data_IF_960778193973
#
_entry.id   IF_960778193973
#
_cell.length_a   1.000
_cell.length_b   1.000
_cell.length_c   1.000
_cell.angle_alpha   90.00
_cell.angle_beta   90.00
_cell.angle_gamma   90.00
#
_symmetry.space_group_name_H-M   'P 1'
#
loop_
_entity.id
_entity.type
_entity.pdbx_description
1 polymer ?
2 non-polymer ?
3 non-polymer ?
4 non-polymer ?
5 non-polymer ?
6 water ?
#
# COMPACT_ATOMS: atom_id res chain seq x y z
N UNK A 10 -7.65 -6.90 -28.20
CA UNK A 10 -6.38 -6.27 -27.93
C UNK A 10 -6.01 -6.22 -26.45
N UNK A 11 -6.45 -7.22 -25.70
CA UNK A 11 -6.11 -7.31 -24.29
C UNK A 11 -4.60 -7.49 -24.14
N UNK A 12 -3.99 -6.65 -23.32
CA UNK A 12 -2.55 -6.66 -23.15
C UNK A 12 -2.11 -7.77 -22.20
N UNK A 13 -0.90 -8.27 -22.42
CA UNK A 13 -0.32 -9.32 -21.59
C UNK A 13 1.11 -8.94 -21.24
N UNK A 14 1.56 -9.38 -20.07
CA UNK A 14 2.96 -9.19 -19.70
C UNK A 14 3.86 -9.86 -20.73
N UNK A 15 4.85 -9.10 -21.23
CA UNK A 15 5.74 -9.64 -22.25
C UNK A 15 6.70 -10.67 -21.67
N UNK A 16 7.25 -10.39 -20.51
CA UNK A 16 8.26 -11.25 -19.90
C UNK A 16 7.61 -12.24 -18.93
N UNK A 17 8.32 -13.35 -18.69
CA UNK A 17 7.81 -14.37 -17.79
C UNK A 17 7.83 -13.89 -16.34
N UNK A 18 8.89 -13.18 -15.95
CA UNK A 18 8.97 -12.60 -14.62
C UNK A 18 8.18 -11.31 -14.49
N UNK A 19 7.57 -10.83 -15.59
CA UNK A 19 6.93 -9.53 -15.55
C UNK A 19 5.78 -9.44 -14.57
N UNK A 20 4.97 -10.49 -14.50
CA UNK A 20 3.79 -10.46 -13.63
C UNK A 20 4.19 -10.39 -12.16
N UNK A 21 5.12 -11.24 -11.74
CA UNK A 21 5.43 -11.34 -10.31
C UNK A 21 6.15 -10.08 -9.83
N UNK A 22 7.07 -9.54 -10.64
CA UNK A 22 7.74 -8.30 -10.24
C UNK A 22 6.79 -7.12 -10.24
N UNK A 23 5.79 -7.13 -11.14
CA UNK A 23 4.77 -6.09 -11.11
C UNK A 23 3.92 -6.20 -9.84
N UNK A 24 3.55 -7.42 -9.45
CA UNK A 24 2.82 -7.60 -8.21
C UNK A 24 3.67 -7.19 -7.02
N UNK A 25 4.96 -7.51 -7.05
CA UNK A 25 5.86 -7.04 -5.99
C UNK A 25 6.02 -5.54 -6.02
N UNK A 26 6.05 -4.94 -7.21
CA UNK A 26 6.10 -3.49 -7.31
C UNK A 26 4.84 -2.82 -6.82
N UNK A 27 3.69 -3.47 -7.02
CA UNK A 27 2.43 -2.91 -6.53
C UNK A 27 2.41 -2.90 -5.01
N UNK A 28 2.89 -3.97 -4.37
CA UNK A 28 2.75 -4.10 -2.93
C UNK A 28 3.76 -3.22 -2.20
N UNK A 29 5.03 -3.30 -2.57
CA UNK A 29 6.08 -2.58 -1.85
C UNK A 29 6.05 -1.12 -2.24
N UNK A 30 5.77 -0.26 -1.27
CA UNK A 30 5.74 1.18 -1.51
C UNK A 30 5.70 2.00 -0.24
N UNK A 31 4.92 3.08 -0.25
CA UNK A 31 4.85 3.96 0.92
C UNK A 31 4.24 3.25 2.12
N UNK A 32 3.41 2.23 1.88
CA UNK A 32 2.76 1.55 2.99
C UNK A 32 3.72 0.77 3.87
N UNK A 33 4.84 0.29 3.29
CA UNK A 33 5.79 -0.49 4.07
C UNK A 33 6.59 0.38 5.01
N UNK A 34 6.91 1.60 4.60
CA UNK A 34 7.75 2.50 5.38
C UNK A 34 6.92 3.61 6.03
N UNK A 35 6.24 4.42 5.21
CA UNK A 35 5.53 5.57 5.75
C UNK A 35 4.30 5.15 6.56
N UNK A 36 3.44 4.33 5.97
CA UNK A 36 2.19 3.99 6.65
C UNK A 36 2.40 2.97 7.77
N UNK A 37 3.22 1.96 7.52
CA UNK A 37 3.46 0.94 8.54
C UNK A 37 4.02 1.55 9.82
N UNK A 38 4.93 2.51 9.67
CA UNK A 38 5.60 3.07 10.84
C UNK A 38 4.63 3.86 11.72
N UNK A 39 3.87 4.77 11.13
CA UNK A 39 3.04 5.66 11.95
C UNK A 39 1.79 4.95 12.46
N UNK A 40 1.28 3.95 11.76
CA UNK A 40 0.14 3.19 12.27
C UNK A 40 0.58 2.23 13.36
N UNK A 41 1.71 1.54 13.16
CA UNK A 41 2.27 0.73 14.25
C UNK A 41 2.60 1.58 15.46
N UNK A 42 3.06 2.82 15.22
CA UNK A 42 3.48 3.66 16.32
C UNK A 42 2.32 4.05 17.24
N UNK A 43 1.19 4.45 16.65
CA UNK A 43 0.05 4.85 17.47
C UNK A 43 -0.81 3.68 17.92
N UNK A 44 -0.61 2.49 17.36
CA UNK A 44 -1.40 1.33 17.73
C UNK A 44 -0.74 0.49 18.82
N UNK A 45 0.43 0.88 19.33
CA UNK A 45 1.05 0.21 20.45
C UNK A 45 2.28 -0.61 20.10
N UNK A 46 2.44 -1.00 18.83
CA UNK A 46 3.65 -1.67 18.42
C UNK A 46 3.54 -3.17 18.27
N UNK A 47 4.09 -3.91 19.25
CA UNK A 47 4.33 -5.34 19.06
C UNK A 47 3.01 -6.12 19.01
N UNK A 48 2.09 -5.82 19.92
CA UNK A 48 0.80 -6.49 19.92
C UNK A 48 0.04 -6.24 18.62
N UNK A 49 0.08 -5.00 18.14
CA UNK A 49 -0.48 -4.69 16.83
C UNK A 49 0.24 -5.44 15.72
N UNK A 50 1.57 -5.53 15.81
CA UNK A 50 2.34 -6.21 14.77
C UNK A 50 2.00 -7.68 14.70
N UNK A 51 1.84 -8.34 15.85
CA UNK A 51 1.49 -9.76 15.86
C UNK A 51 0.12 -9.98 15.22
N UNK A 52 -0.86 -9.14 15.58
CA UNK A 52 -2.17 -9.20 14.95
C UNK A 52 -2.04 -8.89 13.46
N UNK A 53 -1.21 -7.91 13.11
CA UNK A 53 -0.98 -7.56 11.71
C UNK A 53 -0.35 -8.73 10.95
N UNK A 54 0.66 -9.37 11.56
CA UNK A 54 1.28 -10.52 10.92
C UNK A 54 0.30 -11.68 10.76
N UNK A 55 -0.53 -11.92 11.79
CA UNK A 55 -1.53 -12.95 11.68
C UNK A 55 -2.56 -12.66 10.59
N UNK A 56 -2.89 -11.38 10.39
CA UNK A 56 -3.80 -11.02 9.31
C UNK A 56 -3.15 -11.21 7.94
N UNK A 57 -1.83 -11.03 7.85
CA UNK A 57 -1.13 -11.29 6.60
C UNK A 57 -1.21 -12.77 6.25
N UNK A 58 -0.94 -13.63 7.23
CA UNK A 58 -0.82 -15.06 6.96
C UNK A 58 -2.19 -15.68 6.66
N UNK A 59 -3.20 -15.36 7.45
CA UNK A 59 -4.47 -16.06 7.36
C UNK A 59 -5.49 -15.39 6.47
N UNK A 60 -5.34 -14.09 6.19
CA UNK A 60 -6.26 -13.35 5.34
C UNK A 60 -5.57 -12.78 4.11
N UNK A 61 -4.39 -12.19 4.30
CA UNK A 61 -3.65 -11.58 3.20
C UNK A 61 -3.29 -12.54 2.08
N UNK A 62 -2.57 -13.61 2.42
CA UNK A 62 -2.12 -14.56 1.39
C UNK A 62 -3.31 -15.18 0.65
N UNK A 63 -4.32 -15.74 1.31
CA UNK A 63 -5.40 -16.40 0.54
C UNK A 63 -6.18 -15.44 -0.36
N UNK A 64 -6.47 -14.24 0.11
CA UNK A 64 -7.22 -13.30 -0.72
C UNK A 64 -6.34 -12.72 -1.83
N UNK A 65 -5.02 -12.65 -1.62
CA UNK A 65 -4.11 -12.30 -2.72
C UNK A 65 -4.18 -13.38 -3.80
N UNK A 66 -4.10 -14.65 -3.39
CA UNK A 66 -4.28 -15.74 -4.34
C UNK A 66 -5.67 -15.70 -4.96
N UNK A 67 -6.68 -15.31 -4.17
CA UNK A 67 -8.03 -15.17 -4.70
C UNK A 67 -8.08 -14.15 -5.82
N UNK A 68 -7.41 -13.01 -5.64
CA UNK A 68 -7.41 -11.99 -6.68
C UNK A 68 -6.66 -12.45 -7.93
N UNK A 69 -5.50 -13.08 -7.75
CA UNK A 69 -4.77 -13.62 -8.89
C UNK A 69 -5.63 -14.58 -9.69
N UNK A 70 -6.36 -15.46 -8.99
CA UNK A 70 -7.17 -16.47 -9.67
C UNK A 70 -8.29 -15.84 -10.50
N UNK A 71 -9.01 -14.89 -9.90
CA UNK A 71 -10.11 -14.23 -10.59
C UNK A 71 -9.62 -13.49 -11.82
N UNK A 72 -8.51 -12.76 -11.68
CA UNK A 72 -8.01 -11.98 -12.79
C UNK A 72 -7.52 -12.84 -13.95
N UNK A 73 -6.73 -13.87 -13.65
CA UNK A 73 -6.19 -14.70 -14.72
C UNK A 73 -7.28 -15.49 -15.42
N UNK A 74 -8.28 -15.97 -14.66
CA UNK A 74 -9.34 -16.78 -15.27
C UNK A 74 -10.22 -15.92 -16.17
N UNK A 75 -10.49 -14.68 -15.79
CA UNK A 75 -11.43 -13.84 -16.51
C UNK A 75 -10.77 -12.98 -17.58
N UNK A 76 -9.50 -12.61 -17.39
CA UNK A 76 -8.77 -11.76 -18.33
C UNK A 76 -9.52 -10.45 -18.59
N UNK A 77 -10.03 -9.85 -17.52
CA UNK A 77 -10.80 -8.63 -17.62
C UNK A 77 -10.45 -7.73 -16.43
N UNK A 78 -11.04 -6.54 -16.42
CA UNK A 78 -10.76 -5.58 -15.36
C UNK A 78 -11.37 -6.04 -14.04
N UNK A 79 -11.11 -5.28 -12.97
CA UNK A 79 -11.58 -5.64 -11.63
C UNK A 79 -13.10 -5.75 -11.56
N UNK A 80 -13.83 -5.08 -12.44
CA UNK A 80 -15.28 -5.18 -12.47
C UNK A 80 -15.75 -6.18 -13.52
N UNK A 81 -15.13 -6.17 -14.70
CA UNK A 81 -15.52 -7.11 -15.74
C UNK A 81 -15.27 -8.55 -15.38
N UNK A 82 -14.32 -8.80 -14.48
CA UNK A 82 -14.06 -10.17 -14.04
C UNK A 82 -15.29 -10.78 -13.39
N UNK A 83 -16.01 -10.00 -12.58
CA UNK A 83 -17.21 -10.51 -11.94
C UNK A 83 -18.38 -10.61 -12.92
N UNK A 84 -18.49 -9.65 -13.84
CA UNK A 84 -19.54 -9.72 -14.85
C UNK A 84 -19.37 -10.94 -15.75
N UNK A 85 -18.13 -11.39 -15.95
CA UNK A 85 -17.85 -12.48 -16.86
C UNK A 85 -17.97 -13.85 -16.18
N UNK A 86 -17.35 -14.01 -15.01
CA UNK A 86 -17.35 -15.31 -14.34
C UNK A 86 -18.70 -15.63 -13.73
N UNK A 87 -19.47 -14.62 -13.34
CA UNK A 87 -20.78 -14.80 -12.73
C UNK A 87 -21.71 -13.70 -13.21
N UNK A 88 -22.27 -13.85 -14.41
CA UNK A 88 -23.07 -12.78 -14.98
C UNK A 88 -24.37 -12.56 -14.22
N UNK A 89 -24.69 -11.30 -13.95
CA UNK A 89 -25.94 -10.96 -13.31
C UNK A 89 -26.00 -11.26 -11.83
N UNK A 90 -24.87 -11.47 -11.18
CA UNK A 90 -24.81 -11.76 -9.76
C UNK A 90 -24.26 -10.58 -8.97
N UNK A 91 -24.58 -10.47 -7.69
CA UNK A 91 -24.18 -9.30 -6.90
C UNK A 91 -22.70 -9.24 -6.53
N UNK A 92 -21.86 -10.13 -7.06
CA UNK A 92 -20.46 -10.14 -6.66
C UNK A 92 -19.70 -8.94 -7.19
N UNK A 93 -20.18 -8.29 -8.26
CA UNK A 93 -19.43 -7.19 -8.86
C UNK A 93 -19.43 -5.92 -8.01
N UNK A 94 -20.10 -5.93 -6.85
CA UNK A 94 -20.01 -4.77 -5.97
C UNK A 94 -18.59 -4.62 -5.43
N UNK A 95 -17.84 -5.73 -5.35
CA UNK A 95 -16.45 -5.65 -4.93
C UNK A 95 -15.59 -4.97 -5.98
N UNK A 96 -15.88 -5.22 -7.26
CA UNK A 96 -15.16 -4.52 -8.31
C UNK A 96 -15.49 -3.03 -8.33
N UNK A 97 -16.77 -2.69 -8.10
CA UNK A 97 -17.15 -1.28 -8.07
C UNK A 97 -16.51 -0.56 -6.89
N UNK A 98 -16.62 -1.15 -5.69
CA UNK A 98 -15.94 -0.59 -4.53
C UNK A 98 -14.45 -0.50 -4.77
N UNK A 99 -13.86 -1.49 -5.45
CA UNK A 99 -12.43 -1.46 -5.72
C UNK A 99 -12.04 -0.32 -6.63
N UNK A 100 -12.86 -0.02 -7.63
CA UNK A 100 -12.59 1.11 -8.51
C UNK A 100 -12.66 2.41 -7.73
N UNK A 101 -13.67 2.56 -6.87
CA UNK A 101 -13.78 3.77 -6.06
C UNK A 101 -12.61 3.92 -5.12
N UNK A 102 -12.16 2.82 -4.52
CA UNK A 102 -11.01 2.87 -3.63
C UNK A 102 -9.75 3.33 -4.37
N UNK A 103 -9.63 2.99 -5.65
CA UNK A 103 -8.51 3.47 -6.43
C UNK A 103 -8.47 4.99 -6.51
N UNK A 104 -9.62 5.60 -6.80
CA UNK A 104 -9.74 7.05 -6.75
C UNK A 104 -9.29 7.59 -5.40
N UNK A 105 -9.91 7.09 -4.33
CA UNK A 105 -9.69 7.65 -3.00
C UNK A 105 -8.27 7.43 -2.51
N UNK A 106 -7.76 6.20 -2.66
CA UNK A 106 -6.44 5.89 -2.11
C UNK A 106 -5.35 6.66 -2.86
N UNK A 107 -5.39 6.61 -4.20
CA UNK A 107 -4.38 7.33 -4.98
C UNK A 107 -4.46 8.84 -4.80
N UNK A 108 -5.64 9.36 -4.45
CA UNK A 108 -5.76 10.81 -4.27
C UNK A 108 -4.84 11.31 -3.17
N UNK A 109 -4.77 10.61 -2.05
CA UNK A 109 -3.84 11.01 -0.99
C UNK A 109 -2.47 10.36 -1.14
N UNK A 110 -2.40 9.19 -1.79
CA UNK A 110 -1.11 8.56 -2.06
C UNK A 110 -0.21 9.50 -2.86
N UNK A 111 -0.77 10.24 -3.81
CA UNK A 111 0.02 11.19 -4.56
C UNK A 111 0.55 12.34 -3.72
N UNK A 112 -0.18 12.69 -2.66
CA UNK A 112 0.28 13.76 -1.77
C UNK A 112 1.51 13.31 -0.98
N UNK A 113 1.42 12.12 -0.37
CA UNK A 113 2.56 11.59 0.39
C UNK A 113 3.75 11.36 -0.51
N UNK A 114 3.52 10.96 -1.77
CA UNK A 114 4.61 10.79 -2.70
C UNK A 114 5.17 12.14 -3.15
N UNK A 115 4.33 13.18 -3.17
CA UNK A 115 4.84 14.52 -3.40
C UNK A 115 5.77 14.98 -2.29
N UNK A 116 5.48 14.56 -1.05
CA UNK A 116 6.41 14.80 0.05
C UNK A 116 7.77 14.17 -0.25
N UNK A 117 7.77 13.00 -0.88
CA UNK A 117 9.02 12.32 -1.21
C UNK A 117 9.85 13.15 -2.16
N UNK A 118 9.24 13.57 -3.28
CA UNK A 118 9.97 14.34 -4.28
C UNK A 118 10.53 15.63 -3.70
N UNK A 119 9.74 16.29 -2.85
CA UNK A 119 10.19 17.54 -2.23
C UNK A 119 11.45 17.31 -1.40
N UNK A 120 11.45 16.25 -0.57
CA UNK A 120 12.63 15.96 0.24
C UNK A 120 13.82 15.56 -0.63
N UNK A 121 13.57 14.76 -1.67
CA UNK A 121 14.63 14.44 -2.62
C UNK A 121 15.19 15.69 -3.26
N UNK A 122 14.32 16.63 -3.65
CA UNK A 122 14.77 17.87 -4.24
C UNK A 122 15.63 18.68 -3.27
N UNK A 123 15.26 18.69 -1.99
CA UNK A 123 16.03 19.46 -1.01
C UNK A 123 17.41 18.86 -0.79
N UNK A 124 17.53 17.53 -0.87
CA UNK A 124 18.85 16.91 -0.74
C UNK A 124 19.68 17.12 -1.99
N UNK A 125 19.06 17.06 -3.17
CA UNK A 125 19.79 17.23 -4.42
C UNK A 125 20.34 18.65 -4.54
N UNK A 126 19.61 19.65 -4.06
CA UNK A 126 20.07 21.03 -4.08
C UNK A 126 20.80 21.43 -2.80
N UNK A 127 21.05 20.48 -1.90
CA UNK A 127 21.87 20.72 -0.72
C UNK A 127 21.17 21.44 0.42
N UNK A 128 19.85 21.59 0.36
CA UNK A 128 19.16 22.38 1.38
C UNK A 128 19.10 21.66 2.73
N UNK A 129 19.29 20.35 2.75
CA UNK A 129 19.21 19.56 3.98
C UNK A 129 20.52 18.87 4.29
N UNK A 130 21.64 19.55 4.02
CA UNK A 130 22.94 19.07 4.47
C UNK A 130 23.27 19.54 5.88
N UNK A 131 22.30 20.14 6.56
CA UNK A 131 22.38 20.48 7.97
C UNK A 131 20.96 20.58 8.50
N UNK A 132 20.83 20.40 9.80
CA UNK A 132 19.53 20.57 10.43
C UNK A 132 19.09 22.02 10.29
N UNK A 133 17.95 22.30 9.65
CA UNK A 133 17.48 23.68 9.55
C UNK A 133 17.24 24.27 10.94
N UNK A 134 17.34 25.60 11.02
CA UNK A 134 17.26 26.28 12.31
C UNK A 134 15.99 25.92 13.06
N UNK A 135 14.86 25.82 12.35
CA UNK A 135 13.61 25.45 13.00
C UNK A 135 13.51 23.95 13.28
N UNK A 136 14.56 23.19 13.02
CA UNK A 136 14.55 21.77 13.30
C UNK A 136 13.92 20.96 12.18
N UNK A 137 14.16 19.65 12.24
CA UNK A 137 13.61 18.75 11.22
C UNK A 137 12.10 18.60 11.37
N UNK A 138 11.58 18.73 12.59
CA UNK A 138 10.14 18.77 12.75
C UNK A 138 9.54 20.06 12.24
N UNK A 139 10.13 21.19 12.63
CA UNK A 139 9.63 22.48 12.17
C UNK A 139 9.76 22.67 10.67
N UNK A 140 10.79 22.07 10.07
CA UNK A 140 10.90 22.09 8.61
C UNK A 140 9.76 21.32 7.97
N UNK A 141 9.41 20.16 8.53
CA UNK A 141 8.36 19.35 7.94
C UNK A 141 6.99 19.98 8.10
N UNK A 142 6.71 20.54 9.28
CA UNK A 142 5.42 21.21 9.50
C UNK A 142 5.27 22.40 8.55
N UNK A 143 6.34 23.16 8.34
CA UNK A 143 6.26 24.34 7.50
C UNK A 143 5.95 24.03 6.04
N UNK A 144 6.43 22.88 5.55
CA UNK A 144 6.20 22.53 4.15
C UNK A 144 4.80 21.98 3.93
N UNK A 145 4.39 21.01 4.75
CA UNK A 145 3.08 20.39 4.55
C UNK A 145 1.94 21.35 4.85
N UNK A 146 2.17 22.36 5.68
CA UNK A 146 1.15 23.37 5.96
C UNK A 146 1.07 24.43 4.89
N UNK A 147 2.08 24.54 4.03
CA UNK A 147 2.02 25.44 2.88
C UNK A 147 0.88 25.01 1.97
N UNK A 148 0.00 25.92 1.55
CA UNK A 148 -1.17 25.50 0.75
C UNK A 148 -0.83 25.06 -0.66
N UNK A 149 0.22 25.59 -1.28
CA UNK A 149 0.51 25.33 -2.68
C UNK A 149 1.69 24.42 -2.92
N UNK A 150 2.74 24.53 -2.10
CA UNK A 150 3.99 23.80 -2.39
C UNK A 150 3.80 22.29 -2.49
N UNK A 151 3.06 21.62 -1.59
CA UNK A 151 2.86 20.17 -1.77
C UNK A 151 2.07 19.83 -3.03
N UNK A 152 1.18 20.72 -3.47
CA UNK A 152 0.41 20.45 -4.69
C UNK A 152 1.31 20.33 -5.90
N UNK A 153 2.35 21.17 -5.97
CA UNK A 153 3.27 21.12 -7.10
C UNK A 153 3.99 19.79 -7.15
N UNK A 154 4.53 19.34 -6.01
CA UNK A 154 5.23 18.06 -5.99
C UNK A 154 4.26 16.88 -6.08
N UNK A 155 3.02 17.07 -5.60
CA UNK A 155 1.99 16.05 -5.82
C UNK A 155 1.64 15.95 -7.30
N UNK A 156 1.43 17.11 -7.94
CA UNK A 156 1.12 17.12 -9.37
C UNK A 156 2.27 16.54 -10.18
N UNK A 157 3.51 16.83 -9.78
CA UNK A 157 4.66 16.29 -10.49
C UNK A 157 4.69 14.78 -10.41
N UNK A 158 4.38 14.22 -9.23
CA UNK A 158 4.38 12.77 -9.08
C UNK A 158 3.28 12.12 -9.89
N UNK A 159 2.09 12.74 -9.94
CA UNK A 159 0.99 12.18 -10.71
C UNK A 159 1.26 12.20 -12.19
N UNK A 160 1.99 13.21 -12.68
CA UNK A 160 2.37 13.27 -14.09
C UNK A 160 3.19 12.03 -14.45
N UNK A 161 4.15 11.67 -13.60
CA UNK A 161 4.92 10.45 -13.83
C UNK A 161 4.04 9.22 -13.74
N UNK A 162 3.09 9.22 -12.80
CA UNK A 162 2.18 8.09 -12.65
C UNK A 162 1.33 7.91 -13.90
N UNK A 163 0.70 8.98 -14.37
CA UNK A 163 -0.15 8.92 -15.56
C UNK A 163 0.68 8.53 -16.77
N UNK A 164 1.91 9.04 -16.87
CA UNK A 164 2.75 8.78 -18.03
C UNK A 164 3.03 7.29 -18.19
N UNK A 165 3.26 6.59 -17.09
CA UNK A 165 3.59 5.16 -17.17
C UNK A 165 2.34 4.33 -17.47
N UNK A 166 1.21 4.67 -16.83
CA UNK A 166 -0.02 3.95 -17.13
C UNK A 166 -0.46 4.21 -18.56
N UNK A 167 -0.21 5.42 -19.08
CA UNK A 167 -0.59 5.73 -20.45
C UNK A 167 0.26 4.98 -21.47
N UNK A 168 1.53 4.73 -21.15
CA UNK A 168 2.42 4.06 -22.09
C UNK A 168 1.98 2.62 -22.32
N UNK A 169 1.51 1.94 -21.27
CA UNK A 169 0.89 0.65 -21.42
C UNK A 169 1.45 -0.37 -20.46
N UNK A 170 0.91 -1.58 -20.56
CA UNK A 170 1.30 -2.67 -19.67
C UNK A 170 2.65 -3.24 -20.07
N UNK A 171 2.89 -3.39 -21.38
CA UNK A 171 4.15 -3.96 -21.84
C UNK A 171 5.28 -2.95 -21.79
N UNK A 172 5.02 -1.73 -22.26
CA UNK A 172 6.06 -0.72 -22.40
C UNK A 172 6.18 0.21 -21.19
N UNK A 173 5.23 0.14 -20.25
CA UNK A 173 5.27 1.03 -19.10
C UNK A 173 5.39 0.32 -17.77
N UNK A 174 4.28 -0.25 -17.29
CA UNK A 174 4.24 -0.89 -15.98
C UNK A 174 5.34 -1.94 -15.87
N UNK A 175 5.55 -2.72 -16.94
CA UNK A 175 6.46 -3.84 -16.88
C UNK A 175 7.92 -3.39 -16.85
N UNK A 176 8.25 -2.33 -17.59
CA UNK A 176 9.63 -1.95 -17.83
C UNK A 176 10.26 -1.13 -16.71
N UNK A 177 9.68 -1.13 -15.50
CA UNK A 177 10.33 -0.45 -14.39
C UNK A 177 11.62 -1.18 -14.02
N UNK A 178 12.57 -0.41 -13.49
CA UNK A 178 13.92 -0.93 -13.29
C UNK A 178 13.95 -1.97 -12.18
N UNK A 179 14.61 -3.10 -12.46
CA UNK A 179 14.62 -4.24 -11.56
C UNK A 179 15.66 -4.15 -10.45
N UNK A 180 16.56 -3.17 -10.49
CA UNK A 180 17.57 -3.04 -9.44
C UNK A 180 17.11 -2.12 -8.32
N UNK A 181 16.11 -1.27 -8.57
CA UNK A 181 15.77 -0.23 -7.61
C UNK A 181 15.11 -0.79 -6.36
N UNK A 182 14.22 -1.77 -6.51
CA UNK A 182 13.59 -2.35 -5.33
C UNK A 182 14.60 -3.16 -4.51
N UNK A 183 15.45 -3.99 -5.13
CA UNK A 183 16.52 -4.62 -4.34
C UNK A 183 17.47 -3.61 -3.70
N UNK A 184 17.77 -2.51 -4.40
CA UNK A 184 18.60 -1.47 -3.80
C UNK A 184 17.88 -0.78 -2.65
N UNK A 185 16.57 -0.62 -2.74
CA UNK A 185 15.80 -0.08 -1.62
C UNK A 185 15.90 -0.99 -0.41
N UNK A 186 15.77 -2.30 -0.63
CA UNK A 186 15.86 -3.24 0.48
C UNK A 186 17.23 -3.26 1.12
N UNK A 187 18.28 -3.30 0.28
CA UNK A 187 19.64 -3.28 0.79
C UNK A 187 19.91 -2.00 1.58
N UNK A 188 19.35 -0.88 1.12
CA UNK A 188 19.56 0.38 1.81
C UNK A 188 18.84 0.39 3.16
N UNK A 189 17.60 -0.09 3.20
CA UNK A 189 16.88 -0.15 4.46
C UNK A 189 17.58 -1.06 5.46
N UNK A 190 18.14 -2.17 4.97
CA UNK A 190 18.90 -3.06 5.85
C UNK A 190 20.10 -2.33 6.44
N UNK A 191 20.89 -1.67 5.57
CA UNK A 191 22.04 -0.93 6.06
C UNK A 191 21.63 0.15 7.05
N UNK A 192 20.53 0.84 6.77
CA UNK A 192 20.04 1.86 7.70
C UNK A 192 19.56 1.23 9.01
N UNK A 193 18.76 0.17 8.91
CA UNK A 193 18.24 -0.49 10.10
C UNK A 193 19.38 -0.96 11.02
N UNK A 194 20.48 -1.41 10.41
CA UNK A 194 21.66 -1.77 11.21
C UNK A 194 22.23 -0.55 11.92
N UNK A 195 22.29 0.58 11.22
CA UNK A 195 22.87 1.79 11.79
C UNK A 195 22.03 2.30 12.96
N UNK A 196 20.70 2.32 12.81
CA UNK A 196 19.85 2.81 13.88
C UNK A 196 19.90 1.91 15.10
N UNK A 197 20.28 0.64 14.93
CA UNK A 197 20.48 -0.24 16.08
C UNK A 197 21.60 0.26 16.98
N UNK A 198 22.54 1.01 16.43
CA UNK A 198 23.72 1.46 17.16
C UNK A 198 23.55 2.83 17.82
N UNK A 199 22.36 3.42 17.76
CA UNK A 199 22.19 4.83 18.06
C UNK A 199 21.76 5.12 19.49
N UNK A 200 21.45 4.10 20.30
CA UNK A 200 21.20 4.26 21.72
C UNK A 200 19.78 3.93 22.15
N UNK A 201 18.83 4.04 21.24
CA UNK A 201 17.44 3.73 21.56
C UNK A 201 17.02 2.34 21.15
N UNK A 202 17.99 1.44 20.98
CA UNK A 202 17.70 0.13 20.40
C UNK A 202 16.94 -0.76 21.37
N UNK A 203 17.30 -0.74 22.65
CA UNK A 203 16.63 -1.62 23.61
C UNK A 203 15.16 -1.27 23.74
N UNK A 204 14.86 0.01 24.00
CA UNK A 204 13.46 0.43 24.11
C UNK A 204 12.74 0.35 22.78
N UNK A 205 13.44 0.63 21.67
CA UNK A 205 12.80 0.56 20.36
C UNK A 205 12.47 -0.86 19.94
N UNK A 206 13.31 -1.82 20.32
CA UNK A 206 13.03 -3.22 20.00
C UNK A 206 11.98 -3.82 20.94
N UNK A 207 11.92 -3.35 22.18
CA UNK A 207 10.86 -3.81 23.08
C UNK A 207 9.50 -3.31 22.61
N UNK A 208 9.44 -2.08 22.11
CA UNK A 208 8.20 -1.55 21.56
C UNK A 208 7.74 -2.38 20.37
N UNK A 209 8.67 -2.82 19.53
CA UNK A 209 8.30 -3.44 18.26
C UNK A 209 8.04 -4.93 18.40
N UNK A 210 8.67 -5.60 19.36
CA UNK A 210 8.60 -7.06 19.44
C UNK A 210 8.18 -7.61 20.79
N UNK A 211 8.15 -6.79 21.85
CA UNK A 211 7.68 -7.27 23.15
C UNK A 211 6.25 -6.77 23.34
N UNK A 212 5.23 -7.63 23.24
CA UNK A 212 3.85 -7.13 23.17
C UNK A 212 3.28 -6.74 24.52
N UNK A 213 2.53 -5.64 24.52
CA UNK A 213 1.71 -5.20 25.65
C UNK A 213 0.27 -5.51 25.28
N UNK A 214 -0.27 -6.60 25.84
CA UNK A 214 -1.60 -7.06 25.47
C UNK A 214 -2.71 -6.13 25.93
N UNK A 215 -2.41 -5.13 26.76
CA UNK A 215 -3.45 -4.18 27.18
C UNK A 215 -4.01 -3.41 25.99
N UNK A 216 -3.18 -3.16 24.98
CA UNK A 216 -3.66 -2.42 23.81
C UNK A 216 -4.70 -3.21 23.03
N UNK A 217 -4.62 -4.54 23.07
CA UNK A 217 -5.55 -5.37 22.30
C UNK A 217 -6.99 -5.26 22.78
N UNK A 218 -7.19 -4.82 24.03
CA UNK A 218 -8.55 -4.69 24.55
C UNK A 218 -9.39 -3.75 23.71
N UNK A 219 -8.77 -2.72 23.14
CA UNK A 219 -9.48 -1.81 22.24
C UNK A 219 -9.68 -2.50 20.89
N UNK A 220 -10.92 -2.60 20.40
CA UNK A 220 -11.14 -3.23 19.08
C UNK A 220 -10.48 -2.49 17.93
N UNK A 221 -10.34 -1.16 18.02
CA UNK A 221 -9.74 -0.37 16.96
C UNK A 221 -8.37 -0.83 16.51
N UNK A 222 -7.62 -1.49 17.40
CA UNK A 222 -6.32 -2.04 17.02
C UNK A 222 -6.50 -3.11 15.94
N UNK A 223 -7.48 -4.00 16.12
CA UNK A 223 -7.74 -5.03 15.13
C UNK A 223 -8.13 -4.41 13.78
N UNK A 224 -8.93 -3.34 13.82
CA UNK A 224 -9.35 -2.69 12.58
C UNK A 224 -8.17 -2.01 11.90
N UNK A 225 -7.24 -1.45 12.67
CA UNK A 225 -6.06 -0.83 12.08
C UNK A 225 -5.10 -1.89 11.56
N UNK A 226 -4.99 -3.02 12.25
CA UNK A 226 -4.11 -4.10 11.80
C UNK A 226 -4.61 -4.69 10.49
N UNK A 227 -5.93 -4.84 10.35
CA UNK A 227 -6.46 -5.39 9.11
C UNK A 227 -6.47 -4.35 8.00
N UNK A 228 -6.59 -3.06 8.35
CA UNK A 228 -6.51 -2.02 7.34
C UNK A 228 -5.10 -1.91 6.77
N UNK A 229 -4.09 -1.99 7.64
CA UNK A 229 -2.71 -1.96 7.17
C UNK A 229 -2.40 -3.19 6.32
N UNK A 230 -2.92 -4.35 6.73
CA UNK A 230 -2.66 -5.58 5.98
C UNK A 230 -3.24 -5.51 4.58
N UNK A 231 -4.49 -5.05 4.45
CA UNK A 231 -5.07 -4.88 3.13
C UNK A 231 -4.36 -3.79 2.33
N UNK A 232 -4.01 -2.69 3.00
CA UNK A 232 -3.32 -1.59 2.32
C UNK A 232 -1.97 -2.04 1.77
N UNK A 233 -1.12 -2.61 2.62
CA UNK A 233 0.24 -2.92 2.23
C UNK A 233 0.30 -4.02 1.17
N UNK A 234 -0.74 -4.85 1.06
CA UNK A 234 -0.77 -5.92 0.07
C UNK A 234 -1.47 -5.53 -1.21
N UNK A 235 -1.86 -4.26 -1.36
CA UNK A 235 -2.64 -3.80 -2.51
C UNK A 235 -3.86 -4.68 -2.70
N UNK A 236 -4.55 -4.95 -1.59
CA UNK A 236 -5.51 -6.03 -1.49
C UNK A 236 -6.93 -5.50 -1.35
N UNK A 237 -7.88 -6.29 -1.84
CA UNK A 237 -9.29 -6.04 -1.60
C UNK A 237 -9.99 -5.11 -2.56
N UNK A 238 -9.26 -4.50 -3.49
CA UNK A 238 -9.86 -3.53 -4.42
C UNK A 238 -9.62 -3.90 -5.88
N UNK A 239 -9.23 -5.14 -6.15
CA UNK A 239 -9.08 -5.58 -7.53
C UNK A 239 -7.82 -5.15 -8.22
N UNK A 240 -6.83 -4.65 -7.48
CA UNK A 240 -5.55 -4.29 -8.10
C UNK A 240 -4.79 -5.53 -8.56
N UNK A 241 -4.83 -6.59 -7.76
CA UNK A 241 -4.19 -7.85 -8.13
C UNK A 241 -5.05 -8.67 -9.09
N UNK A 242 -6.37 -8.46 -9.10
CA UNK A 242 -7.19 -8.98 -10.18
C UNK A 242 -6.75 -8.39 -11.50
N UNK A 243 -6.47 -7.08 -11.51
CA UNK A 243 -6.10 -6.40 -12.75
C UNK A 243 -4.70 -6.82 -13.22
N UNK A 244 -3.75 -6.92 -12.29
CA UNK A 244 -2.41 -7.36 -12.68
C UNK A 244 -2.42 -8.83 -13.10
N UNK A 245 -3.23 -9.64 -12.42
CA UNK A 245 -3.35 -11.04 -12.81
C UNK A 245 -4.06 -11.23 -14.14
N UNK A 246 -4.92 -10.28 -14.51
CA UNK A 246 -5.63 -10.39 -15.78
C UNK A 246 -4.70 -10.25 -16.98
N UNK A 247 -3.45 -9.84 -16.77
CA UNK A 247 -2.48 -9.70 -17.84
C UNK A 247 -1.55 -10.90 -17.99
N UNK A 248 -1.63 -11.88 -17.09
CA UNK A 248 -0.73 -13.03 -17.12
C UNK A 248 -1.47 -14.22 -17.70
N UNK A 249 -0.70 -15.10 -18.35
CA UNK A 249 -1.26 -16.25 -19.05
C UNK A 249 -1.19 -17.49 -18.16
N UNK A 250 -1.47 -18.66 -18.73
CA UNK A 250 -1.50 -19.90 -17.97
C UNK A 250 -0.11 -20.33 -17.53
N UNK A 251 0.94 -19.83 -18.16
CA UNK A 251 2.32 -20.19 -17.80
C UNK A 251 2.76 -19.34 -16.61
N UNK A 252 2.18 -19.66 -15.45
CA UNK A 252 2.48 -18.94 -14.22
C UNK A 252 1.90 -19.70 -13.06
N UNK A 253 2.65 -19.75 -11.96
CA UNK A 253 2.22 -20.38 -10.72
C UNK A 253 1.79 -19.29 -9.75
N UNK A 254 0.50 -19.29 -9.40
CA UNK A 254 -0.12 -18.28 -8.56
C UNK A 254 0.16 -18.48 -7.06
N UNK A 255 0.13 -19.70 -6.52
CA UNK A 255 0.41 -19.85 -5.08
C UNK A 255 1.74 -19.27 -4.64
N UNK A 256 2.84 -19.65 -5.32
CA UNK A 256 4.14 -19.09 -4.98
C UNK A 256 4.20 -17.59 -5.19
N UNK A 257 3.43 -17.07 -6.15
CA UNK A 257 3.38 -15.64 -6.38
C UNK A 257 2.78 -14.91 -5.19
N UNK A 258 1.70 -15.45 -4.63
CA UNK A 258 1.05 -14.81 -3.48
C UNK A 258 1.94 -14.82 -2.26
N UNK A 259 2.63 -15.93 -2.00
CA UNK A 259 3.48 -16.01 -0.82
C UNK A 259 4.73 -15.16 -0.99
N UNK A 260 5.32 -15.16 -2.18
CA UNK A 260 6.49 -14.33 -2.44
C UNK A 260 6.16 -12.85 -2.27
N UNK A 261 5.02 -12.41 -2.80
CA UNK A 261 4.59 -11.03 -2.65
C UNK A 261 4.34 -10.72 -1.18
N UNK A 262 3.66 -11.62 -0.48
CA UNK A 262 3.36 -11.40 0.94
C UNK A 262 4.63 -11.46 1.79
N UNK A 263 5.55 -12.37 1.44
CA UNK A 263 6.78 -12.47 2.21
C UNK A 263 7.68 -11.27 2.03
N UNK A 264 7.87 -10.85 0.78
CA UNK A 264 8.74 -9.70 0.50
C UNK A 264 8.17 -8.42 1.12
N UNK A 265 6.87 -8.22 0.98
CA UNK A 265 6.24 -7.03 1.56
C UNK A 265 6.38 -7.00 3.07
N UNK A 266 6.29 -8.17 3.71
CA UNK A 266 6.43 -8.24 5.16
C UNK A 266 7.88 -7.97 5.58
N UNK A 267 8.85 -8.50 4.84
CA UNK A 267 10.24 -8.24 5.15
C UNK A 267 10.57 -6.75 5.07
N UNK A 268 10.06 -6.07 4.04
CA UNK A 268 10.22 -4.64 3.94
C UNK A 268 9.60 -3.92 5.14
N UNK A 269 8.41 -4.36 5.55
CA UNK A 269 7.73 -3.72 6.68
C UNK A 269 8.52 -3.87 7.97
N UNK A 270 8.95 -5.10 8.26
CA UNK A 270 9.62 -5.37 9.54
C UNK A 270 10.95 -4.63 9.63
N UNK A 271 11.73 -4.65 8.54
CA UNK A 271 13.02 -3.97 8.57
C UNK A 271 12.83 -2.46 8.64
N UNK A 272 11.75 -1.93 8.06
CA UNK A 272 11.45 -0.51 8.23
C UNK A 272 11.20 -0.17 9.69
N UNK A 273 10.48 -1.05 10.40
CA UNK A 273 10.26 -0.82 11.82
C UNK A 273 11.53 -0.93 12.65
N UNK A 274 12.44 -1.82 12.26
CA UNK A 274 13.72 -1.92 12.94
C UNK A 274 14.54 -0.66 12.73
N UNK A 275 14.35 0.01 11.59
CA UNK A 275 15.05 1.27 11.33
C UNK A 275 14.40 2.43 12.05
N UNK A 276 13.07 2.50 12.05
CA UNK A 276 12.37 3.71 12.47
C UNK A 276 12.38 3.85 13.99
N UNK A 277 11.98 2.80 14.70
CA UNK A 277 11.62 2.95 16.09
C UNK A 277 12.83 3.03 17.04
N UNK A 278 13.91 2.29 16.82
CA UNK A 278 15.14 2.60 17.55
C UNK A 278 15.65 4.01 17.27
N UNK A 279 15.35 4.55 16.09
CA UNK A 279 15.66 5.95 15.81
C UNK A 279 14.69 6.87 16.55
N UNK A 280 13.40 6.49 16.59
CA UNK A 280 12.41 7.24 17.36
C UNK A 280 12.86 7.40 18.80
N UNK A 281 13.25 6.29 19.43
CA UNK A 281 13.54 6.33 20.87
C UNK A 281 14.88 6.99 21.14
N UNK A 282 15.86 6.80 20.25
CA UNK A 282 17.14 7.50 20.41
C UNK A 282 16.94 9.01 20.38
N UNK A 283 16.05 9.49 19.52
CA UNK A 283 15.70 10.90 19.49
C UNK A 283 14.83 11.32 20.66
N UNK A 284 14.29 10.37 21.42
CA UNK A 284 13.37 10.69 22.49
C UNK A 284 12.01 11.12 22.04
N UNK A 285 11.65 10.89 20.78
CA UNK A 285 10.37 11.30 20.22
C UNK A 285 9.31 10.25 20.50
N UNK A 286 8.05 10.67 20.40
CA UNK A 286 6.93 9.77 20.64
C UNK A 286 6.68 8.92 19.41
N UNK A 287 6.54 7.60 19.55
CA UNK A 287 6.23 6.76 18.38
C UNK A 287 4.86 7.03 17.79
N UNK A 288 3.99 7.77 18.49
CA UNK A 288 2.62 8.03 18.06
C UNK A 288 2.48 9.36 17.33
N UNK A 289 3.60 9.93 16.84
CA UNK A 289 3.56 11.28 16.27
C UNK A 289 2.54 11.42 15.16
N UNK A 290 2.62 10.57 14.14
CA UNK A 290 1.63 10.59 13.08
C UNK A 290 2.22 10.49 11.69
N UNK A 291 1.46 10.95 10.70
CA UNK A 291 1.85 10.72 9.29
C UNK A 291 3.20 11.29 8.90
N UNK A 292 3.70 12.29 9.62
CA UNK A 292 5.00 12.84 9.30
C UNK A 292 6.16 12.22 10.05
N UNK A 293 5.94 11.06 10.68
CA UNK A 293 6.96 10.49 11.56
C UNK A 293 8.24 10.20 10.82
N UNK A 294 8.16 9.46 9.71
CA UNK A 294 9.38 9.11 8.98
C UNK A 294 10.04 10.35 8.39
N UNK A 295 9.25 11.38 8.06
CA UNK A 295 9.83 12.58 7.47
C UNK A 295 10.53 13.46 8.49
N UNK A 296 10.22 13.29 9.77
CA UNK A 296 10.96 13.99 10.82
C UNK A 296 12.12 13.16 11.32
N UNK A 297 11.90 11.86 11.51
CA UNK A 297 12.89 11.01 12.14
C UNK A 297 14.08 10.78 11.20
N UNK A 298 13.80 10.43 9.94
CA UNK A 298 14.86 9.96 9.05
C UNK A 298 15.84 11.07 8.65
N UNK A 299 15.41 12.27 8.27
CA UNK A 299 16.40 13.32 7.99
C UNK A 299 17.27 13.64 9.20
N UNK A 300 16.70 13.61 10.41
CA UNK A 300 17.50 13.74 11.61
C UNK A 300 18.49 12.59 11.74
N UNK A 301 18.06 11.38 11.37
CA UNK A 301 18.96 10.22 11.38
C UNK A 301 20.04 10.39 10.31
N UNK A 302 19.65 10.84 9.12
CA UNK A 302 20.63 11.06 8.06
C UNK A 302 21.65 12.12 8.45
N UNK A 303 21.27 13.03 9.35
CA UNK A 303 22.14 14.15 9.71
C UNK A 303 23.28 13.73 10.65
N UNK A 304 23.15 12.62 11.36
CA UNK A 304 24.21 12.16 12.24
C UNK A 304 25.26 11.33 11.49
N UNK A 305 25.07 11.08 10.20
CA UNK A 305 26.04 10.39 9.37
C UNK A 305 26.92 11.43 8.70
N UNK A 306 28.18 11.07 8.44
CA UNK A 306 29.07 11.96 7.69
C UNK A 306 28.56 12.14 6.26
N UNK A 307 28.39 11.03 5.54
CA UNK A 307 27.87 11.03 4.18
C UNK A 307 26.34 11.00 4.14
N UNK A 308 25.68 11.42 5.23
CA UNK A 308 24.23 11.37 5.31
C UNK A 308 23.47 12.00 4.17
N UNK A 309 23.87 13.18 3.70
CA UNK A 309 23.18 13.75 2.52
C UNK A 309 23.15 12.83 1.32
N UNK A 310 24.19 12.02 1.12
CA UNK A 310 24.15 11.04 0.03
C UNK A 310 23.20 9.90 0.38
N UNK A 311 23.08 9.56 1.67
CA UNK A 311 22.08 8.57 2.08
C UNK A 311 20.67 9.10 1.84
N UNK A 312 20.44 10.39 2.12
CA UNK A 312 19.13 10.97 1.91
C UNK A 312 18.73 11.00 0.45
N UNK A 313 19.67 11.37 -0.43
CA UNK A 313 19.41 11.34 -1.87
C UNK A 313 19.02 9.94 -2.31
N UNK A 314 19.82 8.95 -1.93
CA UNK A 314 19.55 7.57 -2.35
C UNK A 314 18.26 7.05 -1.74
N UNK A 315 17.98 7.39 -0.48
CA UNK A 315 16.78 6.87 0.17
C UNK A 315 15.53 7.38 -0.52
N UNK A 316 15.40 8.70 -0.70
CA UNK A 316 14.19 9.25 -1.29
C UNK A 316 14.13 9.02 -2.79
N UNK A 317 15.26 8.69 -3.43
CA UNK A 317 15.19 8.19 -4.81
C UNK A 317 14.57 6.81 -4.84
N UNK A 318 15.09 5.89 -4.01
CA UNK A 318 14.58 4.52 -4.00
C UNK A 318 13.19 4.43 -3.40
N UNK A 319 12.88 5.28 -2.41
CA UNK A 319 11.53 5.31 -1.87
C UNK A 319 10.56 5.91 -2.89
N UNK A 320 10.99 6.94 -3.62
CA UNK A 320 10.13 7.51 -4.64
C UNK A 320 9.84 6.56 -5.78
N UNK A 321 10.82 5.70 -6.13
CA UNK A 321 10.60 4.74 -7.20
C UNK A 321 9.65 3.63 -6.77
N UNK A 322 9.69 3.23 -5.49
CA UNK A 322 8.75 2.23 -5.01
C UNK A 322 7.34 2.80 -4.91
N UNK A 323 7.22 4.08 -4.52
CA UNK A 323 5.92 4.72 -4.52
C UNK A 323 5.36 4.85 -5.93
N UNK A 324 6.25 5.06 -6.90
CA UNK A 324 5.81 5.22 -8.29
C UNK A 324 5.17 3.94 -8.82
N UNK A 325 5.83 2.79 -8.63
CA UNK A 325 5.28 1.54 -9.10
C UNK A 325 3.99 1.17 -8.37
N UNK A 326 3.84 1.63 -7.13
CA UNK A 326 2.58 1.39 -6.42
C UNK A 326 1.47 2.30 -6.93
N UNK A 327 1.78 3.58 -7.17
CA UNK A 327 0.79 4.49 -7.71
C UNK A 327 0.34 4.09 -9.10
N UNK A 328 1.24 3.50 -9.89
CA UNK A 328 0.88 3.04 -11.23
C UNK A 328 -0.19 1.96 -11.14
N UNK A 329 0.00 0.99 -10.22
CA UNK A 329 -0.99 -0.07 -10.06
C UNK A 329 -2.28 0.47 -9.46
N UNK A 330 -2.21 1.56 -8.70
CA UNK A 330 -3.43 2.21 -8.20
C UNK A 330 -4.23 2.79 -9.35
N UNK A 331 -3.60 3.63 -10.17
CA UNK A 331 -4.27 4.22 -11.34
C UNK A 331 -4.72 3.17 -12.34
N UNK A 332 -4.08 2.00 -12.35
CA UNK A 332 -4.38 0.98 -13.34
C UNK A 332 -5.78 0.37 -13.18
N UNK A 333 -6.34 0.41 -11.98
CA UNK A 333 -7.65 -0.19 -11.74
C UNK A 333 -8.77 0.67 -12.36
N UNK A 334 -8.80 1.99 -12.13
CA UNK A 334 -9.81 2.80 -12.85
C UNK A 334 -9.55 2.88 -14.35
N UNK A 335 -8.29 2.83 -14.78
CA UNK A 335 -7.99 3.01 -16.20
C UNK A 335 -8.50 1.82 -17.00
N UNK A 336 -8.20 0.59 -16.54
CA UNK A 336 -8.68 -0.59 -17.24
C UNK A 336 -10.20 -0.67 -17.22
N UNK A 337 -10.82 -0.25 -16.12
CA UNK A 337 -12.28 -0.25 -16.03
C UNK A 337 -12.88 0.76 -17.00
N UNK A 338 -12.29 1.95 -17.11
CA UNK A 338 -12.81 2.96 -18.02
C UNK A 338 -12.42 2.70 -19.46
N UNK A 339 -11.34 1.95 -19.72
CA UNK A 339 -11.00 1.58 -21.08
C UNK A 339 -12.06 0.64 -21.67
N UNK A 340 -12.56 -0.30 -20.87
CA UNK A 340 -13.56 -1.24 -21.36
C UNK A 340 -14.92 -0.57 -21.47
N UNK A 341 -15.43 -0.04 -20.36
CA UNK A 341 -16.84 0.31 -20.27
C UNK A 341 -17.22 1.56 -21.06
N UNK A 342 -16.26 2.41 -21.42
CA UNK A 342 -16.54 3.57 -22.24
C UNK A 342 -15.69 3.62 -23.51
N UNK A 343 -15.02 2.52 -23.85
CA UNK A 343 -14.14 2.47 -25.03
C UNK A 343 -13.11 3.59 -25.00
N UNK A 344 -12.76 4.07 -23.82
CA UNK A 344 -11.71 5.07 -23.68
C UNK A 344 -10.37 4.47 -24.08
N UNK A 345 -9.55 5.27 -24.75
CA UNK A 345 -8.17 4.88 -25.00
C UNK A 345 -7.38 4.97 -23.70
N UNK A 346 -6.36 4.13 -23.60
CA UNK A 346 -5.54 4.11 -22.39
C UNK A 346 -4.96 5.48 -22.08
N UNK A 347 -4.46 6.18 -23.10
CA UNK A 347 -3.91 7.51 -22.88
C UNK A 347 -4.98 8.49 -22.43
N UNK A 348 -6.20 8.36 -22.96
CA UNK A 348 -7.30 9.21 -22.52
C UNK A 348 -7.68 8.90 -21.07
N UNK A 349 -7.85 7.62 -20.75
CA UNK A 349 -8.28 7.25 -19.41
C UNK A 349 -7.21 7.58 -18.38
N UNK A 350 -5.94 7.33 -18.70
CA UNK A 350 -4.86 7.63 -17.76
C UNK A 350 -4.78 9.12 -17.47
N UNK A 351 -4.82 9.94 -18.52
CA UNK A 351 -4.73 11.38 -18.34
C UNK A 351 -5.96 11.91 -17.63
N UNK A 352 -7.15 11.53 -18.11
CA UNK A 352 -8.38 12.07 -17.55
C UNK A 352 -8.59 11.61 -16.11
N UNK A 353 -8.52 10.30 -15.86
CA UNK A 353 -8.69 9.80 -14.50
C UNK A 353 -7.56 10.24 -13.60
N UNK A 354 -6.33 10.34 -14.13
CA UNK A 354 -5.22 10.78 -13.32
C UNK A 354 -5.33 12.24 -12.92
N UNK A 355 -5.81 13.10 -13.83
CA UNK A 355 -6.03 14.49 -13.50
C UNK A 355 -7.12 14.62 -12.44
N UNK A 356 -8.20 13.86 -12.59
CA UNK A 356 -9.31 13.94 -11.64
C UNK A 356 -8.88 13.45 -10.26
N UNK A 357 -8.09 12.37 -10.22
CA UNK A 357 -7.62 11.85 -8.93
C UNK A 357 -6.69 12.86 -8.25
N UNK A 358 -5.87 13.56 -9.04
CA UNK A 358 -5.02 14.60 -8.49
C UNK A 358 -5.85 15.70 -7.84
N UNK A 359 -6.94 16.11 -8.50
CA UNK A 359 -7.82 17.13 -7.93
C UNK A 359 -8.46 16.63 -6.64
N UNK A 360 -8.84 15.35 -6.59
CA UNK A 360 -9.45 14.80 -5.38
C UNK A 360 -8.47 14.81 -4.21
N UNK A 361 -7.18 14.67 -4.49
CA UNK A 361 -6.20 14.64 -3.41
C UNK A 361 -5.91 16.02 -2.84
N UNK A 362 -6.19 17.07 -3.61
CA UNK A 362 -5.88 18.44 -3.18
C UNK A 362 -6.52 18.77 -1.83
N UNK A 363 -7.80 18.45 -1.58
CA UNK A 363 -8.33 18.66 -0.21
C UNK A 363 -7.60 17.87 0.85
N UNK A 364 -7.12 16.67 0.55
CA UNK A 364 -6.38 15.90 1.55
C UNK A 364 -5.02 16.53 1.82
N UNK A 365 -4.41 17.16 0.81
CA UNK A 365 -3.16 17.88 1.03
C UNK A 365 -3.41 19.14 1.87
N UNK A 366 -4.47 19.89 1.54
CA UNK A 366 -4.83 21.05 2.34
C UNK A 366 -5.22 20.65 3.75
N UNK A 367 -5.66 19.41 3.95
CA UNK A 367 -6.06 18.94 5.27
C UNK A 367 -4.90 18.99 6.28
N UNK A 368 -3.66 18.97 5.79
CA UNK A 368 -2.51 19.09 6.68
C UNK A 368 -2.21 20.54 7.06
N UNK A 369 -2.99 21.49 6.57
CA UNK A 369 -2.75 22.89 6.89
C UNK A 369 -4.02 23.70 7.09
N UNK A 370 -4.40 24.45 6.06
CA UNK A 370 -5.49 25.42 6.20
C UNK A 370 -6.83 24.74 6.43
N UNK A 371 -6.99 23.50 5.95
CA UNK A 371 -8.21 22.75 6.20
C UNK A 371 -8.08 21.81 7.39
N UNK A 372 -7.09 22.03 8.26
CA UNK A 372 -6.79 21.08 9.32
C UNK A 372 -7.90 20.92 10.33
N UNK A 373 -8.75 21.93 10.46
CA UNK A 373 -9.85 21.91 11.41
C UNK A 373 -11.09 21.22 10.85
N UNK A 374 -11.15 21.03 9.53
CA UNK A 374 -12.36 20.47 8.89
C UNK A 374 -12.41 18.97 9.10
N UNK A 375 -13.60 18.45 9.38
CA UNK A 375 -13.82 17.01 9.54
C UNK A 375 -14.90 16.54 8.57
N UNK A 376 -14.78 15.29 8.14
CA UNK A 376 -15.78 14.65 7.31
C UNK A 376 -16.44 13.54 8.15
N UNK A 377 -15.67 12.50 8.43
CA UNK A 377 -16.06 11.52 9.44
C UNK A 377 -15.76 12.11 10.82
N UNK A 378 -16.68 12.03 11.78
CA UNK A 378 -16.48 12.71 13.07
C UNK A 378 -15.16 12.32 13.72
N UNK A 379 -14.39 13.34 14.10
CA UNK A 379 -13.09 13.15 14.72
C UNK A 379 -11.95 12.92 13.76
N UNK A 380 -12.20 12.84 12.46
CA UNK A 380 -11.18 12.61 11.45
C UNK A 380 -11.20 13.77 10.46
N UNK A 381 -10.02 14.32 10.18
CA UNK A 381 -9.92 15.38 9.18
C UNK A 381 -10.15 14.76 7.79
N UNK A 382 -9.98 15.58 6.74
CA UNK A 382 -10.26 15.11 5.39
C UNK A 382 -9.33 13.95 5.01
N UNK A 383 -8.03 14.14 5.21
CA UNK A 383 -7.06 13.09 4.88
C UNK A 383 -7.35 11.82 5.66
N UNK A 384 -7.54 11.95 6.98
CA UNK A 384 -7.84 10.78 7.80
C UNK A 384 -9.18 10.17 7.44
N UNK A 385 -10.13 10.98 6.97
CA UNK A 385 -11.43 10.43 6.59
C UNK A 385 -11.35 9.66 5.28
N UNK A 386 -10.64 10.20 4.29
CA UNK A 386 -10.52 9.52 3.00
C UNK A 386 -9.80 8.19 3.17
N UNK A 387 -8.70 8.19 3.95
CA UNK A 387 -7.98 6.95 4.21
C UNK A 387 -8.85 5.95 4.95
N UNK A 388 -9.66 6.42 5.90
CA UNK A 388 -10.44 5.49 6.72
C UNK A 388 -11.51 4.78 5.88
N UNK A 389 -12.24 5.52 5.05
CA UNK A 389 -13.29 4.88 4.27
C UNK A 389 -12.70 3.91 3.25
N UNK A 390 -11.50 4.21 2.74
CA UNK A 390 -10.93 3.34 1.73
C UNK A 390 -10.18 2.17 2.36
N UNK A 391 -9.31 2.45 3.34
CA UNK A 391 -8.46 1.40 3.91
C UNK A 391 -9.17 0.56 4.96
N UNK A 392 -10.06 1.18 5.75
CA UNK A 392 -10.71 0.47 6.86
C UNK A 392 -12.10 -0.04 6.52
N UNK A 393 -12.75 0.53 5.49
CA UNK A 393 -14.09 0.12 5.08
C UNK A 393 -14.05 -0.62 3.75
N UNK A 394 -13.54 0.02 2.70
CA UNK A 394 -13.71 -0.53 1.36
C UNK A 394 -12.78 -1.70 1.10
N UNK A 395 -11.49 -1.56 1.45
CA UNK A 395 -10.56 -2.68 1.29
C UNK A 395 -10.98 -3.92 2.08
N UNK A 396 -11.31 -3.84 3.38
CA UNK A 396 -11.70 -5.08 4.07
C UNK A 396 -13.01 -5.66 3.59
N UNK A 397 -13.99 -4.81 3.25
CA UNK A 397 -15.27 -5.31 2.76
C UNK A 397 -15.14 -5.93 1.37
N UNK A 398 -14.40 -5.25 0.48
CA UNK A 398 -14.14 -5.82 -0.83
C UNK A 398 -13.39 -7.13 -0.74
N UNK A 399 -12.44 -7.23 0.20
CA UNK A 399 -11.76 -8.50 0.41
C UNK A 399 -12.67 -9.57 0.97
N UNK A 400 -13.61 -9.18 1.82
CA UNK A 400 -14.57 -10.14 2.36
C UNK A 400 -15.45 -10.71 1.25
N UNK A 401 -15.93 -9.84 0.37
CA UNK A 401 -16.75 -10.30 -0.76
C UNK A 401 -15.93 -11.21 -1.68
N UNK A 402 -14.69 -10.79 -1.97
CA UNK A 402 -13.84 -11.56 -2.88
C UNK A 402 -13.62 -12.97 -2.34
N UNK A 403 -13.38 -13.09 -1.04
CA UNK A 403 -13.17 -14.41 -0.45
C UNK A 403 -14.45 -15.25 -0.48
N UNK A 404 -15.59 -14.62 -0.22
CA UNK A 404 -16.86 -15.34 -0.27
C UNK A 404 -17.23 -15.72 -1.71
N UNK A 405 -16.80 -14.92 -2.68
CA UNK A 405 -17.11 -15.21 -4.08
C UNK A 405 -16.52 -16.56 -4.50
N UNK A 406 -15.23 -16.77 -4.25
CA UNK A 406 -14.63 -18.06 -4.55
C UNK A 406 -15.14 -19.13 -3.60
N UNK A 407 -15.37 -18.76 -2.34
CA UNK A 407 -15.78 -19.74 -1.36
C UNK A 407 -17.16 -20.33 -1.63
N UNK A 408 -18.13 -19.49 -2.00
CA UNK A 408 -19.50 -19.93 -2.16
C UNK A 408 -20.08 -19.71 -3.54
N UNK A 409 -19.39 -19.00 -4.43
CA UNK A 409 -19.90 -18.75 -5.76
C UNK A 409 -19.20 -19.57 -6.83
N UNK A 410 -18.21 -20.36 -6.42
CA UNK A 410 -17.48 -21.25 -7.32
C UNK A 410 -17.67 -22.70 -6.87
N UNK A 411 -17.46 -23.62 -7.79
CA UNK A 411 -17.28 -25.01 -7.41
C UNK A 411 -15.84 -25.22 -6.98
N UNK A 412 -15.63 -26.14 -6.04
CA UNK A 412 -14.31 -26.32 -5.45
C UNK A 412 -13.29 -26.73 -6.50
N UNK A 413 -13.67 -27.66 -7.39
CA UNK A 413 -12.72 -28.14 -8.39
C UNK A 413 -12.23 -27.02 -9.31
N UNK A 414 -13.12 -26.10 -9.66
CA UNK A 414 -12.69 -24.94 -10.45
C UNK A 414 -11.82 -24.01 -9.62
N UNK A 415 -12.17 -23.81 -8.34
CA UNK A 415 -11.36 -22.96 -7.48
C UNK A 415 -9.94 -23.50 -7.35
N UNK A 416 -9.80 -24.81 -7.21
CA UNK A 416 -8.47 -25.41 -7.09
C UNK A 416 -7.74 -25.41 -8.43
N UNK A 417 -8.45 -25.73 -9.51
CA UNK A 417 -7.81 -25.80 -10.83
C UNK A 417 -7.30 -24.44 -11.27
N UNK A 418 -8.12 -23.39 -11.13
CA UNK A 418 -7.73 -22.06 -11.59
C UNK A 418 -6.63 -21.44 -10.73
N UNK A 419 -6.50 -21.86 -9.48
CA UNK A 419 -5.45 -21.37 -8.60
C UNK A 419 -4.20 -22.23 -8.61
N UNK A 420 -4.14 -23.24 -9.48
CA UNK A 420 -2.99 -24.14 -9.59
C UNK A 420 -2.77 -24.91 -8.29
N UNK A 421 -3.86 -25.29 -7.64
CA UNK A 421 -3.83 -26.10 -6.44
C UNK A 421 -4.58 -27.39 -6.66
N UNK A 422 -4.24 -28.40 -5.86
CA UNK A 422 -4.98 -29.65 -5.84
C UNK A 422 -5.84 -29.69 -4.58
N UNK A 423 -6.50 -30.82 -4.35
CA UNK A 423 -7.27 -30.99 -3.13
C UNK A 423 -6.35 -31.49 -2.01
N UNK A 424 -5.23 -30.80 -1.82
CA UNK A 424 -4.23 -31.19 -0.84
C UNK A 424 -4.52 -30.52 0.50
N UNK A 425 -3.57 -30.61 1.43
CA UNK A 425 -3.72 -29.89 2.69
C UNK A 425 -3.71 -28.40 2.46
N UNK A 426 -2.79 -27.91 1.61
CA UNK A 426 -2.73 -26.48 1.32
C UNK A 426 -3.95 -26.04 0.53
N UNK A 427 -4.40 -26.86 -0.43
CA UNK A 427 -5.61 -26.52 -1.16
C UNK A 427 -6.83 -26.46 -0.27
N UNK A 428 -6.97 -27.44 0.63
CA UNK A 428 -8.07 -27.40 1.60
C UNK A 428 -7.94 -26.20 2.51
N UNK A 429 -6.72 -25.89 2.96
CA UNK A 429 -6.50 -24.73 3.82
C UNK A 429 -6.95 -23.44 3.14
N UNK A 430 -6.72 -23.34 1.83
CA UNK A 430 -7.04 -22.11 1.11
C UNK A 430 -8.54 -21.94 0.93
N UNK A 431 -9.24 -23.02 0.55
CA UNK A 431 -10.69 -22.94 0.41
C UNK A 431 -11.34 -22.67 1.76
N UNK A 432 -10.78 -23.23 2.83
CA UNK A 432 -11.31 -22.96 4.17
C UNK A 432 -11.09 -21.51 4.57
N UNK A 433 -9.94 -20.94 4.19
CA UNK A 433 -9.68 -19.53 4.51
C UNK A 433 -10.72 -18.62 3.86
N UNK A 434 -11.10 -18.92 2.61
CA UNK A 434 -12.04 -18.07 1.90
C UNK A 434 -13.48 -18.30 2.33
N UNK A 435 -13.85 -19.52 2.70
CA UNK A 435 -15.23 -19.80 3.08
C UNK A 435 -15.56 -19.27 4.47
N UNK A 436 -14.61 -19.34 5.39
CA UNK A 436 -14.94 -19.07 6.79
C UNK A 436 -13.93 -18.15 7.47
N UNK A 437 -12.68 -18.60 7.57
CA UNK A 437 -11.71 -17.93 8.44
C UNK A 437 -11.57 -16.46 8.08
N UNK A 438 -11.13 -16.18 6.85
CA UNK A 438 -10.90 -14.80 6.44
C UNK A 438 -12.17 -13.95 6.45
N UNK A 439 -13.29 -14.36 5.84
CA UNK A 439 -14.46 -13.46 5.83
C UNK A 439 -15.12 -13.29 7.18
N UNK A 440 -15.10 -14.30 8.05
CA UNK A 440 -15.69 -14.11 9.37
C UNK A 440 -14.77 -13.32 10.28
N UNK A 441 -13.46 -13.39 10.03
CA UNK A 441 -12.54 -12.55 10.79
C UNK A 441 -12.77 -11.08 10.49
N UNK A 442 -12.94 -10.74 9.21
CA UNK A 442 -13.24 -9.37 8.82
C UNK A 442 -14.58 -8.93 9.43
N UNK A 443 -15.61 -9.78 9.30
CA UNK A 443 -16.91 -9.44 9.84
C UNK A 443 -16.85 -9.22 11.35
N UNK A 444 -16.11 -10.06 12.06
CA UNK A 444 -15.96 -9.88 13.50
C UNK A 444 -15.23 -8.58 13.80
N UNK A 445 -14.19 -8.28 13.02
CA UNK A 445 -13.47 -7.01 13.20
C UNK A 445 -14.41 -5.83 13.00
N UNK A 446 -15.29 -5.92 12.00
CA UNK A 446 -16.26 -4.84 11.77
C UNK A 446 -17.24 -4.74 12.92
N UNK A 447 -17.80 -5.87 13.37
CA UNK A 447 -18.83 -5.84 14.40
C UNK A 447 -18.32 -5.25 15.70
N UNK A 448 -17.12 -5.64 16.12
CA UNK A 448 -16.59 -5.17 17.40
C UNK A 448 -16.13 -3.72 17.33
N UNK A 449 -15.57 -3.30 16.19
CA UNK A 449 -15.06 -1.94 16.07
C UNK A 449 -16.20 -0.93 16.08
N UNK A 450 -17.29 -1.22 15.37
CA UNK A 450 -18.43 -0.30 15.27
C UNK A 450 -19.50 -0.72 16.27
N UNK A 451 -19.36 -0.23 17.50
CA UNK A 451 -20.31 -0.48 18.57
C UNK A 451 -20.58 -1.97 18.79
#
# INVERSE_FOLDING_TARGET
SMASLKQQTGREQWASRLGFILAAMGSAVGLGNIWRFSYVTGENGGAAFLLVYLGFIALIGIPIVLAEFTIGRRAQSDAVGSFEKLAPGKPWKVAGLMGVAAGFLILSFYGVIAGWILFYLFNYITGQLWSAPAEGFGGFFEGFIANPTLPLFWQALFMIATIWIVAIGVKKGIERSNKILMPLLGVLLIALAIYSLTLGGAKEGLAFLFSPDWSALKDPGVYLAAISQAFFTLSLGMGALITYGSYVSKDSRLPGAAVSVAGLDTAFAIIAGIMIFPAVFALGLSPSGGPGLVFVVLPDIFDSIRLGPIVGIAFFILLGAAALSSAVSLLEVPVAYFMRKFDWSRKQAAITLGVIITLLGIPSSLSFGVLGEVTIIPGLNIFDSVDFIASSVFLPLGGMIIALFIGWGWKTSDALAESDLTDSVWGKLWILSLRFIAPIAILIVFLSAFQIFFN
#
